data_IF_459453817715
#
_entry.id   IF_459453817715
#
_cell.length_a   1.000
_cell.length_b   1.000
_cell.length_c   1.000
_cell.angle_alpha   90.00
_cell.angle_beta   90.00
_cell.angle_gamma   90.00
#
_symmetry.space_group_name_H-M   'P 1'
#
loop_
_entity.id
_entity.type
_entity.pdbx_description
1 polymer ?
#
# COMPACT_ATOMS: atom_id res chain seq x y z
N UNK A 1 -0.94 -13.18 12.26
CA UNK A 1 -1.63 -12.76 11.11
C UNK A 1 -3.36 -12.40 11.82
N UNK A 2 -4.20 -12.07 11.10
CA UNK A 2 -5.46 -12.32 11.08
C UNK A 2 -6.32 -13.03 9.74
N UNK A 3 -7.55 -13.39 10.88
CA UNK A 3 -8.07 -14.28 9.82
C UNK A 3 -9.39 -13.76 9.56
N UNK A 4 -10.02 -13.09 8.44
CA UNK A 4 -11.23 -13.21 7.99
C UNK A 4 -12.34 -13.88 7.93
N UNK A 5 -13.81 -14.30 7.94
CA UNK A 5 -14.64 -15.16 7.52
C UNK A 5 -15.91 -13.91 6.81
N UNK A 6 -15.61 -13.51 5.49
CA UNK A 6 -16.64 -12.80 5.02
C UNK A 6 -17.88 -13.52 5.47
N UNK A 7 -19.11 -12.59 5.71
CA UNK A 7 -20.33 -12.84 5.81
C UNK A 7 -20.52 -13.90 7.36
N UNK A 8 -19.97 -14.35 8.00
CA UNK A 8 -19.85 -15.00 9.13
C UNK A 8 -19.54 -14.18 10.57
N UNK A 9 -18.44 -14.06 10.25
CA UNK A 9 -17.77 -12.68 11.86
C UNK A 9 -17.42 -11.72 11.07
N UNK A 10 -17.63 -10.52 11.76
CA UNK A 10 -17.40 -9.06 11.59
C UNK A 10 -16.06 -8.86 11.88
N UNK A 11 -15.59 -9.21 13.38
CA UNK A 11 -14.20 -9.05 13.46
C UNK A 11 -13.00 -9.82 13.19
N UNK A 12 -12.18 -9.41 12.51
CA UNK A 12 -10.78 -10.74 12.43
C UNK A 12 -10.39 -11.37 13.85
N UNK A 13 -9.91 -12.29 13.66
CA UNK A 13 -9.71 -13.41 14.10
C UNK A 13 -7.86 -13.27 14.36
N UNK A 14 -7.41 -12.68 15.35
CA UNK A 14 -5.77 -13.20 15.84
C UNK A 14 -5.65 -14.43 15.48
N UNK A 15 -4.39 -15.09 14.82
CA UNK A 15 -3.96 -16.62 14.48
C UNK A 15 -2.60 -16.53 14.08
N UNK A 16 -2.06 -17.91 14.40
CA UNK A 16 -0.79 -18.53 13.93
C UNK A 16 -0.92 -19.52 12.66
N UNK A 17 -0.08 -19.26 11.74
CA UNK A 17 0.00 -20.49 11.13
C UNK A 17 1.18 -21.39 11.90
N UNK A 18 0.72 -22.99 12.17
CA UNK A 18 1.00 -23.61 13.00
C UNK A 18 1.86 -24.87 12.22
N UNK A 19 1.03 -24.93 10.52
CA UNK A 19 1.64 -26.05 9.66
C UNK A 19 1.81 -25.21 8.31
N UNK A 20 2.22 -25.76 7.47
CA UNK A 20 2.34 -25.53 5.71
C UNK A 20 2.50 -27.16 5.23
N UNK A 21 1.58 -27.05 4.63
CA UNK A 21 1.77 -28.22 3.39
C UNK A 21 1.40 -28.15 2.23
N UNK A 22 1.95 -28.28 1.27
CA UNK A 22 1.80 -28.40 -0.68
C UNK A 22 1.38 -29.49 -1.14
N UNK A 23 0.78 -29.73 -1.07
CA UNK A 23 0.03 -30.96 -2.42
C UNK A 23 0.80 -30.71 -4.27
N UNK A 24 2.06 -31.22 -4.32
CA UNK A 24 2.58 -31.03 -5.23
C UNK A 24 1.27 -31.38 -6.48
N UNK A 25 0.32 -32.49 -6.53
CA UNK A 25 0.03 -33.16 -7.43
C UNK A 25 -1.16 -31.95 -7.81
N UNK A 26 -1.49 -31.59 -6.68
CA UNK A 26 -3.13 -30.32 -7.07
C UNK A 26 -2.27 -29.44 -6.98
N UNK A 27 -1.22 -28.80 -6.87
CA UNK A 27 -0.56 -27.11 -6.55
C UNK A 27 -1.04 -26.44 -5.52
N UNK A 28 -2.01 -27.30 -4.60
CA UNK A 28 -3.13 -26.82 -3.06
C UNK A 28 -1.73 -26.51 -1.95
N UNK A 29 -2.07 -25.29 -1.47
CA UNK A 29 -1.65 -25.44 -0.08
C UNK A 29 -2.05 -25.69 0.96
N UNK A 30 -1.96 -26.34 1.86
CA UNK A 30 -3.10 -26.71 2.84
C UNK A 30 -2.32 -25.75 4.28
N UNK A 31 -2.87 -24.94 4.94
CA UNK A 31 -2.13 -24.38 6.08
C UNK A 31 -3.37 -24.85 7.42
N UNK A 32 -2.64 -25.32 8.48
CA UNK A 32 -2.97 -25.32 10.01
C UNK A 32 -3.05 -24.38 10.72
N UNK A 33 -4.21 -23.41 10.90
CA UNK A 33 -3.80 -22.16 11.68
C UNK A 33 -4.16 -22.24 12.97
N UNK A 34 -4.03 -22.04 13.73
CA UNK A 34 -4.10 -22.05 15.46
C UNK A 34 -4.77 -20.60 15.70
N UNK A 35 -5.84 -20.68 16.32
CA UNK A 35 -6.30 -19.48 17.10
C UNK A 35 -6.29 -19.68 18.81
N UNK A 36 -6.20 -18.82 19.40
CA UNK A 36 -6.53 -18.47 20.76
C UNK A 36 -7.80 -18.36 21.23
N UNK A 37 -9.01 -18.12 21.13
CA UNK A 37 -10.03 -17.52 21.00
C UNK A 37 -11.26 -18.33 20.48
N UNK A 38 -12.00 -19.20 20.92
CA UNK A 38 -13.18 -20.23 20.73
C UNK A 38 -14.28 -19.30 21.30
N UNK A 39 -15.02 -18.97 20.78
CA UNK A 39 -16.67 -18.36 21.07
C UNK A 39 -17.69 -19.18 19.78
N UNK A 40 -18.77 -18.92 20.17
CA UNK A 40 -19.86 -19.35 19.53
C UNK A 40 -20.01 -19.41 17.79
N UNK A 41 -19.23 -18.35 17.43
CA UNK A 41 -18.88 -18.19 15.83
C UNK A 41 -18.10 -18.92 15.25
N UNK A 42 -16.99 -19.07 15.98
CA UNK A 42 -15.96 -20.09 15.95
C UNK A 42 -16.28 -21.31 15.69
N UNK A 43 -17.30 -21.45 16.86
CA UNK A 43 -17.49 -23.16 16.57
C UNK A 43 -18.55 -23.27 15.39
N UNK A 44 -19.52 -22.70 15.11
CA UNK A 44 -20.07 -22.68 13.26
C UNK A 44 -19.48 -22.53 11.89
N UNK A 45 -17.97 -22.29 12.26
CA UNK A 45 -17.04 -22.25 11.51
C UNK A 45 -17.28 -23.61 10.37
N UNK A 46 -17.79 -24.02 9.85
CA UNK A 46 -17.48 -25.26 8.82
C UNK A 46 -17.39 -25.03 7.45
N UNK A 47 -16.45 -25.64 6.62
CA UNK A 47 -16.05 -25.08 5.46
C UNK A 47 -16.11 -23.80 5.10
N UNK A 48 -15.91 -22.70 5.60
CA UNK A 48 -16.37 -21.43 5.65
C UNK A 48 -15.26 -21.05 4.37
N UNK A 49 -15.40 -20.19 3.67
CA UNK A 49 -14.25 -19.40 2.88
C UNK A 49 -13.55 -18.41 3.99
N UNK A 50 -12.03 -18.15 4.05
CA UNK A 50 -11.50 -17.52 4.80
C UNK A 50 -10.47 -16.64 4.30
N UNK A 51 -10.32 -15.47 4.52
CA UNK A 51 -9.45 -14.58 4.05
C UNK A 51 -8.31 -14.06 4.90
N UNK A 52 -6.89 -14.43 4.72
CA UNK A 52 -5.61 -14.54 5.53
C UNK A 52 -5.23 -13.12 5.31
N UNK A 53 -4.91 -12.29 6.53
CA UNK A 53 -4.66 -11.02 6.96
C UNK A 53 -3.40 -11.08 7.10
N UNK A 54 -2.00 -11.01 5.91
CA UNK A 54 -1.01 -10.93 6.24
C UNK A 54 -0.59 -9.68 6.88
N UNK A 55 -0.80 -8.53 6.64
CA UNK A 55 -0.62 -7.32 7.26
C UNK A 55 -1.45 -6.11 6.67
N UNK A 56 -1.50 -5.18 7.55
CA UNK A 56 -2.89 -4.36 7.29
C UNK A 56 -2.21 -2.84 7.65
N UNK A 57 -2.11 -1.70 6.54
CA UNK A 57 -1.24 -0.59 6.21
C UNK A 57 -2.39 0.56 6.12
N UNK A 58 -1.96 1.46 6.72
CA UNK A 58 -2.73 3.16 6.86
C UNK A 58 -2.33 3.47 5.99
N UNK A 59 -2.76 4.36 4.68
CA UNK A 59 -1.77 5.09 3.98
C UNK A 59 -2.72 6.07 3.01
N UNK A 60 -2.20 7.11 2.00
CA UNK A 60 -2.93 7.54 1.12
C UNK A 60 -2.93 6.83 -0.02
N UNK A 61 -3.79 6.47 -0.77
CA UNK A 61 -3.62 5.34 -2.04
C UNK A 61 -3.44 6.54 -3.09
N UNK A 62 -2.41 6.15 -3.72
CA UNK A 62 -1.90 6.78 -5.00
C UNK A 62 -2.43 5.84 -6.43
N UNK A 63 -2.39 6.37 -7.64
CA UNK A 63 -2.35 5.37 -9.01
C UNK A 63 -0.81 5.11 -9.55
N UNK A 64 -0.53 4.18 -9.57
CA UNK A 64 0.60 3.54 -9.57
C UNK A 64 0.96 4.24 -11.47
N UNK A 65 0.63 5.20 -11.97
CA UNK A 65 0.42 6.06 -12.86
C UNK A 65 0.91 7.33 -13.04
N UNK A 66 0.72 7.79 -11.44
CA UNK A 66 1.13 8.94 -11.57
C UNK A 66 2.51 9.16 -10.67
N UNK A 67 3.56 8.07 -10.13
CA UNK A 67 4.62 8.15 -9.74
C UNK A 67 5.34 8.59 -10.62
N UNK A 68 6.37 9.63 -10.34
CA UNK A 68 7.34 10.04 -11.25
C UNK A 68 8.59 9.92 -9.86
N UNK A 69 10.01 9.74 -11.09
CA UNK A 69 10.95 9.67 -10.22
C UNK A 69 12.04 10.54 -11.10
N UNK A 70 12.43 11.52 -10.03
CA UNK A 70 13.54 12.64 -10.16
C UNK A 70 14.84 12.46 -9.22
N UNK A 71 15.41 12.78 -10.08
CA UNK A 71 16.77 13.20 -9.51
C UNK A 71 16.81 14.63 -9.24
N UNK A 72 17.86 15.05 -8.25
CA UNK A 72 18.26 16.62 -7.76
C UNK A 72 18.50 17.65 -9.11
N UNK A 73 18.80 16.79 -9.85
CA UNK A 73 19.21 17.30 -11.09
C UNK A 73 17.98 17.76 -12.08
N UNK A 74 16.67 17.25 -11.46
CA UNK A 74 15.34 17.65 -12.31
C UNK A 74 15.26 16.44 -13.14
N UNK A 75 16.20 15.56 -13.93
CA UNK A 75 16.39 14.08 -14.63
C UNK A 75 14.80 13.53 -13.91
N UNK A 76 14.19 13.02 -15.04
CA UNK A 76 13.29 12.18 -14.63
C UNK A 76 13.22 11.12 -15.33
N UNK A 77 12.56 9.64 -15.02
CA UNK A 77 12.99 8.22 -15.29
C UNK A 77 11.75 7.76 -15.18
N UNK A 78 11.00 6.83 -15.98
CA UNK A 78 10.39 6.09 -15.66
C UNK A 78 10.02 5.10 -14.64
N UNK A 79 11.38 4.66 -14.59
CA UNK A 79 11.44 3.80 -13.88
C UNK A 79 12.41 3.73 -12.29
N UNK A 80 12.33 3.30 -11.31
CA UNK A 80 12.89 3.76 -9.83
C UNK A 80 14.32 2.80 -10.17
N UNK A 81 15.70 4.18 -9.83
CA UNK A 81 16.72 4.00 -10.30
C UNK A 81 17.42 4.56 -8.71
N UNK A 82 18.61 3.95 -8.66
CA UNK A 82 19.83 4.76 -7.87
C UNK A 82 19.62 6.41 -7.80
N UNK A 83 19.77 6.70 -6.82
CA UNK A 83 19.31 8.39 -6.35
C UNK A 83 18.59 8.94 -6.75
N UNK A 84 17.32 8.06 -7.45
CA UNK A 84 15.81 8.99 -7.58
C UNK A 84 15.01 8.92 -6.65
N UNK A 85 14.20 10.01 -6.58
CA UNK A 85 13.51 10.40 -5.48
C UNK A 85 12.07 10.25 -6.01
N UNK A 86 10.79 9.26 -5.95
CA UNK A 86 9.93 8.74 -5.67
C UNK A 86 8.62 10.25 -5.74
N UNK A 87 8.05 10.41 -6.22
CA UNK A 87 7.28 11.62 -6.01
C UNK A 87 5.69 11.48 -7.06
N UNK A 88 5.15 12.57 -6.97
CA UNK A 88 4.02 12.82 -8.06
C UNK A 88 3.45 14.09 -7.89
N UNK A 89 3.01 14.74 -9.07
CA UNK A 89 2.48 16.51 -9.31
C UNK A 89 1.49 16.22 -8.94
N UNK A 90 0.95 17.31 -7.94
CA UNK A 90 -0.09 17.81 -7.10
C UNK A 90 -0.35 19.28 -8.12
N UNK A 91 -2.07 19.43 -8.16
CA UNK A 91 -2.35 20.47 -8.93
C UNK A 91 -2.40 21.47 -7.55
N UNK A 92 -1.85 22.65 -7.21
CA UNK A 92 -1.73 23.96 -6.69
C UNK A 92 -2.36 24.80 -7.38
N UNK A 93 -3.81 24.93 -7.06
CA UNK A 93 -4.32 26.33 -8.24
C UNK A 93 -4.13 26.20 -9.54
N UNK A 94 -3.14 26.90 -10.49
CA UNK A 94 -2.97 26.79 -11.83
C UNK A 94 -1.83 26.28 -11.93
N UNK A 95 -1.14 26.00 -11.00
CA UNK A 95 0.50 24.98 -11.64
C UNK A 95 0.52 24.13 -10.57
N UNK A 96 1.46 22.90 -11.52
CA UNK A 96 2.13 21.52 -11.43
C UNK A 96 2.92 21.85 -10.02
N UNK A 97 2.71 21.08 -9.12
CA UNK A 97 4.03 21.24 -8.44
C UNK A 97 4.46 20.06 -7.72
N UNK A 98 6.06 19.51 -7.92
CA UNK A 98 6.04 18.10 -7.71
C UNK A 98 6.32 17.89 -5.89
N UNK A 99 5.83 16.91 -5.64
CA UNK A 99 5.88 16.01 -4.26
C UNK A 99 6.25 15.17 -4.18
N UNK A 100 6.90 15.04 -3.07
CA UNK A 100 8.19 13.76 -2.68
C UNK A 100 6.75 12.92 -1.94
N UNK A 101 7.00 11.49 -2.26
CA UNK A 101 6.77 10.64 -1.38
C UNK A 101 7.08 9.85 -1.10
N UNK A 102 7.04 9.34 0.24
CA UNK A 102 7.90 8.47 1.25
C UNK A 102 6.88 6.96 1.14
N UNK A 103 7.62 5.54 1.36
CA UNK A 103 7.08 4.79 0.96
C UNK A 103 7.01 4.53 2.94
N UNK A 104 5.90 3.59 2.83
CA UNK A 104 5.41 2.99 4.35
C UNK A 104 6.47 2.81 5.67
N UNK A 105 7.08 2.01 4.78
CA UNK A 105 8.34 0.85 5.11
C UNK A 105 9.38 1.62 3.98
N UNK A 106 10.57 1.51 4.92
CA UNK A 106 11.66 2.27 4.15
C UNK A 106 12.77 1.37 3.76
N UNK A 107 12.15 -0.19 4.30
CA UNK A 107 13.12 -1.43 4.32
C UNK A 107 12.28 -1.92 2.34
N UNK A 108 11.27 -1.48 2.00
CA UNK A 108 10.39 -2.10 0.90
C UNK A 108 10.15 -0.64 0.30
N UNK A 109 10.25 -1.35 -1.24
CA UNK A 109 10.05 -0.37 -2.39
C UNK A 109 8.18 -0.32 -2.08
N UNK A 110 7.71 1.26 -2.75
CA UNK A 110 6.56 1.33 -2.50
C UNK A 110 5.40 0.33 -2.30
N UNK A 111 4.90 0.31 -1.41
CA UNK A 111 4.01 -1.16 -1.12
C UNK A 111 2.77 -0.58 -2.32
N UNK A 112 2.10 -1.80 -2.96
CA UNK A 112 1.18 -1.88 -3.66
C UNK A 112 0.05 -2.38 -3.78
N UNK A 113 -0.85 -2.28 -3.57
CA UNK A 113 -2.36 -2.30 -3.77
C UNK A 113 -3.07 -2.82 -5.24
N UNK A 114 -2.87 -3.78 -5.84
CA UNK A 114 -2.99 -3.32 -7.58
C UNK A 114 -2.75 -2.34 -8.36
N UNK A 115 -3.19 -1.19 -8.45
CA UNK A 115 -3.19 -0.41 -9.56
C UNK A 115 -2.57 0.77 -8.52
N UNK A 116 -2.70 0.84 -7.39
CA UNK A 116 -2.26 1.86 -6.42
C UNK A 116 -0.68 1.56 -5.85
N UNK A 117 0.06 2.74 -5.22
CA UNK A 117 0.83 2.32 -4.44
C UNK A 117 0.15 2.91 -2.78
N UNK A 118 1.02 2.90 -1.60
CA UNK A 118 0.53 3.09 -0.62
C UNK A 118 1.52 3.66 0.09
N UNK A 119 1.21 5.36 0.42
CA UNK A 119 2.42 6.30 1.06
C UNK A 119 1.74 6.65 2.20
N UNK A 120 2.92 7.42 3.04
CA UNK A 120 2.37 7.92 4.37
C UNK A 120 1.83 9.33 4.16
N UNK A 121 1.00 9.94 4.80
CA UNK A 121 0.44 11.07 4.88
C UNK A 121 1.17 12.31 5.48
N UNK A 122 1.53 12.99 4.41
CA UNK A 122 2.17 14.11 5.17
C UNK A 122 1.58 14.64 6.95
N UNK A 123 2.77 14.76 7.43
CA UNK A 123 2.21 14.97 9.26
C UNK A 123 3.19 16.20 10.01
N UNK A 124 2.82 16.86 10.62
CA UNK A 124 3.31 18.01 11.17
C UNK A 124 4.53 17.62 12.24
N UNK A 125 4.58 15.77 12.35
CA UNK A 125 6.26 15.47 13.05
C UNK A 125 7.03 15.36 12.45
N UNK A 126 8.29 15.87 12.29
CA UNK A 126 9.28 15.96 12.01
C UNK A 126 10.35 15.06 11.82
N UNK A 127 10.19 14.31 13.00
CA UNK A 127 11.02 12.80 13.13
C UNK A 127 10.85 11.92 12.71
N UNK A 128 9.61 11.92 11.73
CA UNK A 128 9.30 10.59 10.83
C UNK A 128 9.85 11.50 9.14
N UNK A 129 10.40 10.26 8.07
CA UNK A 129 10.23 10.28 6.83
C UNK A 129 8.24 10.45 6.29
N UNK A 130 8.16 11.54 5.87
CA UNK A 130 6.58 11.83 5.59
C UNK A 130 6.66 12.53 4.03
N UNK A 131 5.68 11.49 3.63
CA UNK A 131 5.59 12.30 2.27
C UNK A 131 4.77 13.66 2.20
N UNK A 132 5.66 14.71 1.20
CA UNK A 132 4.64 15.95 0.93
C UNK A 132 3.31 15.99 0.82
N UNK A 133 2.75 14.83 0.10
CA UNK A 133 1.02 14.60 -0.35
C UNK A 133 0.50 14.78 0.77
N UNK A 134 -0.96 15.60 0.81
CA UNK A 134 -1.81 15.45 1.66
C UNK A 134 -3.13 14.96 1.70
N UNK A 135 -4.14 14.55 2.23
CA UNK A 135 -5.48 14.08 2.14
C UNK A 135 -6.06 15.05 1.37
N UNK A 136 -6.86 14.98 0.51
CA UNK A 136 -7.49 15.44 -0.82
C UNK A 136 -6.72 16.49 -1.76
N UNK A 137 -5.24 16.30 -1.89
CA UNK A 137 -4.50 16.61 -3.22
C UNK A 137 -4.80 16.30 -3.89
N UNK A 138 -5.03 16.94 -4.92
CA UNK A 138 -5.42 16.35 -6.72
C UNK A 138 -4.03 16.08 -7.47
N UNK A 139 -3.95 15.01 -7.46
CA UNK A 139 -2.69 14.44 -7.90
C UNK A 139 -3.16 14.04 -9.79
N UNK A 140 -2.02 14.84 -10.24
CA UNK A 140 -2.08 14.61 -12.11
C UNK A 140 -1.48 13.59 -12.27
N UNK A 141 -2.58 12.59 -13.20
CA UNK A 141 -2.61 11.35 -13.18
C UNK A 141 -1.80 10.90 -14.87
N UNK A 142 -1.94 11.99 -15.40
CA UNK A 142 -1.58 12.33 -17.13
C UNK A 142 -1.58 13.25 -17.28
N UNK A 143 -0.18 13.71 -17.49
CA UNK A 143 0.32 15.18 -18.59
C UNK A 143 1.36 14.84 -19.49
N UNK A 144 1.37 16.21 -20.84
CA UNK A 144 3.04 15.96 -21.24
C UNK A 144 3.50 17.02 -20.75
N UNK A 145 4.77 16.74 -20.33
CA UNK A 145 5.97 17.40 -20.21
C UNK A 145 6.46 18.14 -18.50
N UNK A 146 5.44 17.82 -17.61
CA UNK A 146 5.00 17.79 -16.29
C UNK A 146 6.91 18.41 -15.56
N UNK A 147 6.38 19.54 -14.94
CA UNK A 147 8.09 19.95 -14.36
C UNK A 147 7.27 20.41 -13.27
N UNK A 148 8.34 20.84 -12.04
CA UNK A 148 7.69 21.68 -10.89
C UNK A 148 7.23 23.36 -10.87
N UNK A 149 6.57 23.46 -10.84
CA UNK A 149 6.30 25.20 -11.62
C UNK A 149 5.57 25.04 -13.19
N UNK A 150 4.89 23.97 -13.54
CA UNK A 150 4.03 23.90 -14.75
C UNK A 150 2.85 24.90 -14.62
N UNK A 151 2.45 25.61 -15.63
CA UNK A 151 1.16 25.99 -15.62
C UNK A 151 0.09 24.89 -16.37
N UNK A 152 -0.88 25.11 -15.89
CA UNK A 152 -1.77 23.69 -16.01
C UNK A 152 -2.87 24.22 -17.05
#
# INVERSE_FOLDING_TARGET
MKIKFPGQMETPLKASVSEVSIDEASGLARFVVTCEVINGDVLRLSRAKAQIIVDETTGLRIPIEAVHYLKEDGTESETQGENYIPGVYVKYGNLARFCKIDPVDSAHPLMTDGDYCIVMPSSTDKTKTISEVRLYDEIIVSGQNLYDGKLL
#
